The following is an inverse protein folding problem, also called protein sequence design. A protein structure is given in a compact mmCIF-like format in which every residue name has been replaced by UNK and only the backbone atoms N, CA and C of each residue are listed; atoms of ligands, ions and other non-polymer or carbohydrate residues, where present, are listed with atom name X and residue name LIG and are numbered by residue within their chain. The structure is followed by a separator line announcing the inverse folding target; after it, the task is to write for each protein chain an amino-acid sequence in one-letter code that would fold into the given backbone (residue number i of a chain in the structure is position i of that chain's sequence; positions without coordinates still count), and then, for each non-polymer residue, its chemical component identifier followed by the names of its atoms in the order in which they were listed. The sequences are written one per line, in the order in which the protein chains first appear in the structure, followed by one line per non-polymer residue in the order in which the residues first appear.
data_IF_399028160218
#
_entry.id   IF_399028160218
#
_cell.length_a   1.000
_cell.length_b   1.000
_cell.length_c   1.000
_cell.angle_alpha   90.00
_cell.angle_beta   90.00
_cell.angle_gamma   90.00
#
_symmetry.space_group_name_H-M   'P 1'
#
loop_
_entity.id
_entity.type
_entity.pdbx_description
1 polymer ?
#
# COMPACT_ATOMS: atom_id res chain seq x y z
N UNK A 1 -24.86 18.44 4.89
CA UNK A 1 -24.69 17.40 6.03
C UNK A 1 -24.27 16.23 5.89
N UNK A 2 -24.71 15.30 4.75
CA UNK A 2 -24.57 14.23 3.97
C UNK A 2 -23.50 13.86 3.34
N UNK A 3 -22.87 14.50 2.89
CA UNK A 3 -21.84 14.34 1.82
C UNK A 3 -20.34 14.71 2.52
N UNK A 4 -19.78 15.62 3.06
CA UNK A 4 -18.89 16.04 4.24
C UNK A 4 -18.67 14.79 5.16
N UNK A 5 -19.75 14.39 5.48
CA UNK A 5 -19.67 13.20 6.46
C UNK A 5 -19.27 11.79 5.24
N UNK A 6 -19.89 11.90 4.65
CA UNK A 6 -19.39 10.68 3.67
C UNK A 6 -18.54 10.75 3.14
N UNK A 7 -17.83 11.63 2.79
CA UNK A 7 -16.09 11.97 2.10
C UNK A 7 -15.37 11.57 3.30
N UNK A 8 -15.21 11.98 4.58
CA UNK A 8 -14.93 11.90 6.06
C UNK A 8 -14.99 10.82 6.19
N UNK A 9 -16.28 10.06 6.25
CA UNK A 9 -16.57 8.36 6.39
C UNK A 9 -16.23 7.65 5.60
N UNK A 10 -16.64 7.83 4.10
CA UNK A 10 -15.55 7.27 3.33
C UNK A 10 -13.85 6.97 3.20
N UNK A 11 -13.68 7.94 3.79
CA UNK A 11 -12.05 7.92 4.25
C UNK A 11 -11.92 6.83 5.80
N UNK A 12 -12.90 7.40 6.25
CA UNK A 12 -13.42 6.15 8.19
C UNK A 12 -14.02 5.22 7.73
N UNK A 13 -14.71 4.87 6.84
CA UNK A 13 -15.61 3.26 6.48
C UNK A 13 -15.46 2.13 6.14
N UNK A 14 -13.79 2.67 5.54
CA UNK A 14 -13.01 1.30 5.72
C UNK A 14 -12.43 1.10 7.11
N UNK A 15 -13.03 1.15 7.91
CA UNK A 15 -12.21 0.90 9.42
C UNK A 15 -14.08 0.91 10.15
N UNK A 16 -13.72 -0.77 10.06
CA UNK A 16 -14.27 -1.43 12.00
C UNK A 16 -13.68 -2.73 11.62
N UNK A 17 -13.34 -2.51 13.16
CA UNK A 17 -12.83 -3.86 14.09
C UNK A 17 -11.55 -3.67 14.44
N UNK A 18 -11.62 -3.01 15.83
CA UNK A 18 -10.34 -3.57 16.36
C UNK A 18 -10.33 -3.92 17.60
N UNK A 19 -9.96 -5.32 17.49
CA UNK A 19 -9.65 -6.26 18.96
C UNK A 19 -8.74 -5.44 20.00
N UNK A 20 -8.53 -5.79 21.13
CA UNK A 20 -7.97 -5.29 21.79
C UNK A 20 -6.17 -6.22 22.23
N UNK A 21 -5.42 -5.41 22.76
CA UNK A 21 -4.07 -6.30 22.68
C UNK A 21 -4.08 -6.94 23.53
N UNK A 22 -3.57 -8.24 23.67
CA UNK A 22 -2.89 -8.80 25.14
C UNK A 22 -1.33 -9.03 24.16
N UNK A 23 -0.42 -8.96 24.78
CA UNK A 23 1.12 -9.24 24.41
C UNK A 23 1.57 -10.72 25.22
N UNK A 24 2.38 -11.19 24.46
CA UNK A 24 3.34 -11.93 25.60
C UNK A 24 4.94 -12.04 24.83
N UNK A 25 5.97 -11.43 25.42
CA UNK A 25 6.99 -11.17 25.31
C UNK A 25 7.99 -12.82 25.43
N UNK A 26 8.17 -13.37 24.06
CA UNK A 26 8.83 -14.56 23.87
C UNK A 26 10.63 -13.88 23.83
N UNK A 27 11.64 -14.27 24.93
CA UNK A 27 12.82 -14.01 24.48
C UNK A 27 13.46 -15.26 23.89
N UNK A 28 13.82 -15.02 22.26
CA UNK A 28 15.25 -16.04 21.86
C UNK A 28 16.38 -15.85 21.38
N UNK A 29 17.14 -16.56 21.75
CA UNK A 29 18.86 -15.80 21.54
C UNK A 29 19.13 -16.03 20.39
N UNK A 30 20.06 -15.00 19.01
CA UNK A 30 20.44 -14.77 18.40
C UNK A 30 21.13 -15.91 17.59
N UNK A 31 21.22 -16.44 16.78
CA UNK A 31 21.68 -17.31 15.82
C UNK A 31 22.55 -16.65 14.89
N UNK A 32 23.88 -16.58 14.96
CA UNK A 32 24.04 -15.73 13.31
C UNK A 32 24.64 -16.52 12.33
N UNK A 33 23.07 -16.08 11.60
CA UNK A 33 23.35 -16.43 10.17
C UNK A 33 24.65 -15.95 9.47
N UNK A 34 25.32 -16.75 8.79
CA UNK A 34 26.60 -16.50 7.89
C UNK A 34 25.94 -15.75 6.12
N UNK A 35 26.45 -14.63 6.12
CA UNK A 35 26.10 -13.70 4.98
C UNK A 35 26.39 -14.45 3.46
N UNK A 36 25.61 -15.15 3.16
CA UNK A 36 25.84 -15.26 1.61
C UNK A 36 25.13 -14.13 0.82
N UNK A 37 26.10 -12.74 0.53
CA UNK A 37 26.00 -11.50 0.00
C UNK A 37 25.49 -11.48 -1.27
N UNK A 38 24.31 -11.31 -1.72
CA UNK A 38 23.69 -10.97 -3.05
C UNK A 38 24.90 -10.69 -3.61
N UNK A 39 24.66 -11.03 -5.60
CA UNK A 39 25.78 -10.72 -6.39
C UNK A 39 25.74 -9.10 -6.75
N UNK A 40 26.93 -8.37 -6.52
CA UNK A 40 26.87 -7.05 -6.69
C UNK A 40 25.92 -6.34 -7.78
N UNK A 41 25.15 -5.00 -7.82
CA UNK A 41 24.66 -4.63 -8.59
C UNK A 41 25.98 -4.22 -10.29
N UNK A 42 25.11 -4.56 -11.20
CA UNK A 42 26.18 -4.49 -12.60
C UNK A 42 26.36 -2.78 -12.37
N UNK A 43 27.41 -2.34 -13.15
CA UNK A 43 28.19 -0.67 -13.50
C UNK A 43 26.72 -0.17 -14.15
N UNK A 44 26.14 0.62 -13.87
CA UNK A 44 25.11 1.38 -15.21
C UNK A 44 23.68 2.01 -14.39
N UNK A 45 23.48 1.28 -13.17
CA UNK A 45 22.47 2.40 -12.75
C UNK A 45 22.85 3.98 -12.02
N UNK A 46 22.10 5.10 -12.51
CA UNK A 46 22.08 6.07 -12.20
C UNK A 46 22.36 6.15 -10.65
N UNK A 47 23.76 6.66 -10.21
CA UNK A 47 23.70 7.22 -8.74
C UNK A 47 22.34 8.29 -8.19
N UNK A 48 21.90 9.29 -9.35
CA UNK A 48 20.77 10.02 -8.85
C UNK A 48 19.44 10.05 -10.19
N UNK A 49 18.51 9.80 -9.59
CA UNK A 49 16.94 10.31 -10.42
C UNK A 49 16.15 11.34 -9.93
N UNK A 50 15.99 12.31 -10.63
CA UNK A 50 15.75 13.57 -10.18
C UNK A 50 16.62 14.40 -8.72
N UNK A 51 15.85 14.03 -8.02
CA UNK A 51 16.51 14.57 -6.51
C UNK A 51 17.14 13.55 -5.55
N UNK A 52 16.64 12.17 -6.11
CA UNK A 52 16.46 11.48 -5.45
C UNK A 52 17.83 10.56 -5.55
N UNK A 53 18.72 10.20 -4.33
CA UNK A 53 19.68 9.22 -4.46
C UNK A 53 19.67 8.14 -4.52
N UNK A 54 20.41 6.48 -5.44
CA UNK A 54 20.74 5.46 -5.32
C UNK A 54 21.06 4.89 -3.81
N UNK A 55 20.53 4.23 -3.12
CA UNK A 55 20.95 3.46 -2.33
C UNK A 55 20.59 1.77 -2.71
N UNK A 56 21.84 1.25 -2.32
CA UNK A 56 21.80 -0.17 -2.67
C UNK A 56 21.65 -1.03 -1.53
N UNK A 57 21.20 -2.19 -1.32
CA UNK A 57 20.20 -3.21 0.09
C UNK A 57 20.46 -4.28 -1.30
N UNK A 58 20.66 -5.58 -0.34
CA UNK A 58 21.19 -7.30 -0.82
C UNK A 58 19.37 -7.33 -1.76
N UNK A 59 18.29 -6.94 -1.82
CA UNK A 59 17.05 -7.14 -1.88
C UNK A 59 16.44 -5.86 -2.75
N UNK A 60 16.89 -4.69 -2.91
CA UNK A 60 16.56 -3.73 -3.29
C UNK A 60 17.25 -2.58 -4.02
N UNK A 61 17.13 -2.03 -4.78
CA UNK A 61 17.58 -0.61 -5.82
C UNK A 61 16.77 0.54 -4.98
N UNK A 62 17.01 1.28 -3.87
CA UNK A 62 16.23 2.78 -3.31
C UNK A 62 16.21 3.80 -3.77
N UNK A 63 16.13 4.39 -4.55
CA UNK A 63 15.87 6.07 -4.86
C UNK A 63 15.09 6.84 -3.90
N UNK A 64 15.98 7.16 -3.29
CA UNK A 64 15.42 8.12 -1.84
C UNK A 64 16.34 9.55 -1.69
N UNK A 65 15.41 10.41 -1.33
CA UNK A 65 16.34 12.07 -1.22
C UNK A 65 17.09 12.06 0.49
N UNK A 66 16.37 11.24 1.55
CA UNK A 66 17.68 11.29 2.67
C UNK A 66 17.81 9.47 2.95
N UNK A 67 19.45 9.32 3.14
CA UNK A 67 19.56 7.98 3.91
C UNK A 67 18.67 7.62 5.25
N UNK A 68 18.07 7.97 5.93
CA UNK A 68 17.27 7.81 6.76
C UNK A 68 16.16 7.49 6.50
N UNK A 69 15.45 7.98 5.18
CA UNK A 69 14.29 7.24 4.84
C UNK A 69 14.55 5.64 3.93
N UNK A 70 15.63 5.72 3.30
CA UNK A 70 16.59 4.59 2.50
C UNK A 70 16.51 3.69 3.73
N UNK A 71 17.04 3.69 4.48
CA UNK A 71 17.74 2.51 5.59
C UNK A 71 15.99 2.46 6.36
N UNK A 72 14.77 3.23 6.82
CA UNK A 72 13.61 3.11 7.21
C UNK A 72 12.76 1.93 5.94
N UNK A 73 13.38 1.90 5.17
CA UNK A 73 12.20 1.08 3.70
C UNK A 73 13.41 -0.06 3.59
N UNK A 74 14.45 -0.29 3.63
CA UNK A 74 15.19 -1.49 3.89
C UNK A 74 15.06 -2.01 5.33
N UNK A 75 14.75 -1.78 6.17
CA UNK A 75 14.00 -2.19 7.62
C UNK A 75 12.78 -2.88 7.29
N UNK A 76 11.78 -2.07 6.93
CA UNK A 76 10.75 -2.44 6.46
C UNK A 76 10.46 -3.63 5.64
N UNK A 77 11.27 -3.64 4.47
CA UNK A 77 11.75 -5.09 3.20
C UNK A 77 12.06 -5.94 3.73
N UNK A 78 13.16 -5.98 4.82
CA UNK A 78 13.60 -6.91 5.63
C UNK A 78 12.93 -7.61 6.44
N UNK A 79 11.85 -6.67 6.93
CA UNK A 79 10.89 -7.62 7.80
C UNK A 79 9.86 -8.12 7.20
N UNK A 80 9.61 -7.69 5.89
CA UNK A 80 8.66 -8.16 5.11
C UNK A 80 9.72 -9.83 3.99
N UNK A 81 10.65 -9.74 4.63
CA UNK A 81 11.14 -10.88 3.72
C UNK A 81 11.52 -12.26 4.97
N UNK A 82 11.41 -11.88 5.88
CA UNK A 82 11.43 -12.59 6.86
C UNK A 82 10.17 -13.22 7.05
N UNK A 83 9.13 -12.28 7.16
CA UNK A 83 7.32 -13.04 6.74
C UNK A 83 7.57 -13.95 5.66
N UNK A 84 7.94 -13.48 4.37
CA UNK A 84 7.92 -13.76 3.29
C UNK A 84 8.54 -15.45 3.34
N UNK A 85 9.71 -15.48 4.20
CA UNK A 85 10.43 -16.84 3.80
C UNK A 85 9.53 -17.92 5.03
N UNK A 86 9.39 -16.86 6.21
CA UNK A 86 8.56 -18.00 7.01
C UNK A 86 7.19 -19.22 6.26
N UNK A 87 6.75 -18.34 4.88
CA UNK A 87 5.96 -18.47 4.38
C UNK A 87 6.29 -20.00 3.17
N UNK A 88 7.43 -20.33 2.95
CA UNK A 88 8.06 -21.22 1.92
C UNK A 88 8.81 -20.35 0.72
N UNK A 89 8.96 -18.82 1.02
CA UNK A 89 9.46 -18.24 0.16
C UNK A 89 11.09 -18.20 -0.24
N UNK A 90 11.81 -18.94 -0.62
CA UNK A 90 12.86 -19.37 -0.50
C UNK A 90 13.98 -18.67 -1.13
N UNK A 91 14.01 -17.72 -2.27
CA UNK A 91 14.32 -16.75 -2.66
C UNK A 91 14.08 -14.76 -3.01
N UNK A 92 13.68 -14.54 -2.18
CA UNK A 92 12.95 -12.87 -3.24
C UNK A 92 14.20 -12.69 -4.07
N UNK A 93 13.79 -12.46 -5.37
CA UNK A 93 14.27 -11.68 -6.28
C UNK A 93 14.74 -9.96 -6.35
N UNK A 94 15.48 -9.50 -6.39
CA UNK A 94 15.68 -8.14 -6.38
C UNK A 94 14.52 -6.87 -7.26
N UNK A 95 14.22 -5.95 -6.41
CA UNK A 95 13.64 -5.09 -6.73
C UNK A 95 13.94 -3.59 -6.30
N UNK A 96 13.09 -2.96 -7.28
CA UNK A 96 13.31 -1.19 -6.61
C UNK A 96 12.16 -0.56 -6.23
N UNK A 97 12.65 0.25 -5.29
CA UNK A 97 11.27 1.67 -4.75
C UNK A 97 12.63 2.63 -5.06
N UNK A 98 11.34 3.34 -5.54
CA UNK A 98 11.45 4.83 -5.74
C UNK A 98 10.12 5.90 -4.65
N UNK A 99 10.90 6.21 -3.47
CA UNK A 99 10.19 6.57 -2.31
C UNK A 99 10.16 8.40 -3.29
N UNK A 100 8.97 9.15 -2.66
CA UNK A 100 8.14 10.27 -2.83
C UNK A 100 8.22 10.52 -1.68
N UNK A 101 9.25 11.82 -1.00
CA UNK A 101 8.91 12.42 -0.01
C UNK A 101 8.50 13.78 -0.43
N UNK A 102 7.67 14.23 1.23
CA UNK A 102 7.26 15.61 1.56
C UNK A 102 7.87 16.91 0.78
N UNK A 103 6.83 17.59 -0.10
CA UNK A 103 7.58 18.90 -1.33
C UNK A 103 8.35 18.49 -2.50
N UNK A 104 8.74 16.97 -2.58
CA UNK A 104 9.28 16.55 -3.85
C UNK A 104 8.32 16.70 -5.12
N UNK A 105 9.01 16.71 -6.57
CA UNK A 105 8.58 16.38 -7.36
C UNK A 105 8.40 14.76 -7.92
N UNK A 106 6.74 14.65 -7.99
CA UNK A 106 6.37 13.21 -8.03
C UNK A 106 7.24 12.12 -9.54
N UNK A 107 7.69 11.22 -9.22
CA UNK A 107 8.30 10.60 -10.40
C UNK A 107 7.78 10.93 -11.61
N UNK A 108 6.92 10.59 -11.79
CA UNK A 108 5.53 10.73 -12.81
C UNK A 108 4.31 11.40 -12.64
N UNK A 109 3.94 11.87 -13.74
CA UNK A 109 2.71 12.89 -13.68
C UNK A 109 1.24 11.72 -13.80
N UNK A 110 0.14 12.30 -12.62
CA UNK A 110 -1.31 11.22 -13.05
C UNK A 110 -1.65 10.82 -14.17
N UNK A 111 -1.59 12.18 -15.03
CA UNK A 111 -2.36 11.36 -16.69
C UNK A 111 -1.21 10.43 -16.90
N UNK A 112 0.06 10.83 -16.97
CA UNK A 112 0.88 9.19 -17.50
C UNK A 112 0.27 8.07 -16.51
N UNK A 113 0.95 8.52 -15.18
CA UNK A 113 0.57 7.60 -14.28
C UNK A 113 -0.93 6.38 -14.84
N UNK A 114 -1.97 7.11 -15.18
CA UNK A 114 -3.02 6.40 -14.85
C UNK A 114 -2.81 5.42 -16.38
N UNK A 115 -2.66 6.42 -17.27
CA UNK A 115 -2.32 5.34 -18.64
C UNK A 115 -1.15 3.89 -18.84
N UNK A 116 -0.27 4.11 -17.30
CA UNK A 116 0.62 3.06 -16.95
C UNK A 116 -0.18 1.99 -16.08
N UNK A 117 -0.81 2.34 -15.38
CA UNK A 117 -1.66 1.67 -14.62
C UNK A 117 -2.90 1.02 -15.27
N UNK A 118 -3.39 1.58 -16.64
CA UNK A 118 -4.61 0.70 -17.25
C UNK A 118 -3.99 -0.08 -18.72
N UNK A 119 -2.50 -0.17 -18.44
CA UNK A 119 -1.78 -0.87 -19.71
C UNK A 119 -1.60 -2.59 -19.06
N UNK A 120 -1.82 -3.29 -19.58
CA UNK A 120 -1.53 -4.94 -18.29
C UNK A 120 -0.18 -5.29 -18.59
N UNK A 121 0.32 -4.69 -19.55
CA UNK A 121 1.67 -5.12 -19.65
C UNK A 121 2.69 -4.63 -18.56
N UNK A 122 2.04 -3.27 -17.50
CA UNK A 122 2.85 -2.37 -16.64
C UNK A 122 2.54 -2.10 -15.38
N UNK A 123 1.33 -3.04 -14.99
CA UNK A 123 0.43 -3.21 -13.96
C UNK A 123 1.21 -4.45 -13.34
N UNK A 124 1.53 -4.54 -12.01
CA UNK A 124 1.67 -5.53 -11.10
C UNK A 124 0.95 -6.38 -10.73
N UNK A 125 -0.61 -6.12 -10.11
CA UNK A 125 -1.43 -6.26 -9.36
C UNK A 125 -2.63 -5.79 -10.19
N UNK A 126 -3.42 -6.89 -10.35
CA UNK A 126 -4.97 -5.87 -10.98
C UNK A 126 -5.82 -5.60 -10.44
N UNK A 127 -6.18 -6.02 -9.11
CA UNK A 127 -7.15 -5.53 -8.13
C UNK A 127 -6.28 -4.50 -7.67
N UNK A 128 -5.25 -4.57 -6.90
CA UNK A 128 -4.47 -3.26 -6.55
C UNK A 128 -4.40 -2.01 -7.75
N UNK A 129 -4.68 -2.03 -8.74
CA UNK A 129 -4.19 -1.24 -10.43
C UNK A 129 -5.82 -0.56 -10.17
N UNK A 130 -6.57 -1.50 -10.18
CA UNK A 130 -8.19 -0.63 -9.93
C UNK A 130 -8.39 0.22 -8.57
N UNK A 131 -8.16 -0.74 -7.28
CA UNK A 131 -8.11 1.02 -6.28
C UNK A 131 -7.72 1.66 -6.38
N UNK A 132 -6.06 1.94 -7.09
CA UNK A 132 -5.07 3.14 -7.10
C UNK A 132 -5.87 3.57 -8.14
N UNK A 133 -6.43 3.09 -9.04
CA UNK A 133 -7.22 3.95 -10.22
C UNK A 133 -8.24 4.83 -9.51
N UNK A 134 -8.88 4.03 -8.94
CA UNK A 134 -10.37 4.86 -8.22
C UNK A 134 -10.27 5.49 -7.40
N UNK A 135 -8.67 5.56 -6.13
CA UNK A 135 -8.06 6.40 -5.63
C UNK A 135 -8.01 7.81 -6.68
N UNK A 136 -7.64 7.53 -7.56
CA UNK A 136 -6.76 8.62 -8.24
C UNK A 136 -8.02 9.32 -8.86
N UNK A 137 -9.44 8.64 -9.58
CA UNK A 137 -10.32 9.71 -9.83
C UNK A 137 -11.41 10.48 -8.36
N UNK A 138 -10.82 9.79 -7.71
CA UNK A 138 -11.35 10.58 -6.25
C UNK A 138 -10.73 11.67 -6.15
N UNK A 139 -9.60 11.54 -5.64
CA UNK A 139 -8.55 12.49 -5.53
C UNK A 139 -9.19 13.49 -6.07
N UNK A 140 -8.98 13.50 -7.83
CA UNK A 140 -9.45 14.70 -9.07
C UNK A 140 -10.57 15.07 -8.73
N UNK A 141 -11.58 14.44 -8.14
CA UNK A 141 -12.82 15.00 -7.90
C UNK A 141 -12.91 16.24 -7.03
N UNK A 142 -11.91 16.10 -5.72
CA UNK A 142 -11.75 16.31 -4.76
C UNK A 142 -10.93 17.67 -5.02
N UNK A 143 -9.70 17.69 -5.75
CA UNK A 143 -8.95 18.19 -6.51
C UNK A 143 -9.80 19.58 -6.80
N UNK A 144 -10.29 19.15 -8.12
CA UNK A 144 -10.70 19.91 -8.94
C UNK A 144 -11.92 21.03 -8.13
N UNK A 145 -12.41 20.37 -7.36
CA UNK A 145 -13.36 21.33 -7.15
C UNK A 145 -12.69 22.26 -5.82
N UNK A 146 -11.74 22.00 -5.15
CA UNK A 146 -11.15 22.93 -4.01
C UNK A 146 -10.21 23.59 -4.61
N UNK A 147 -9.67 23.62 -6.13
CA UNK A 147 -8.36 24.32 -6.58
C UNK A 147 -6.71 23.78 -6.03
N UNK A 148 -6.95 22.78 -5.72
CA UNK A 148 -6.03 21.93 -5.14
C UNK A 148 -4.99 21.19 -6.22
N UNK A 149 -3.65 21.41 -6.37
CA UNK A 149 -3.18 20.18 -7.06
C UNK A 149 -3.14 18.72 -6.87
N UNK A 150 -3.57 17.74 -7.80
CA UNK A 150 -4.03 16.39 -7.90
C UNK A 150 -2.80 15.30 -7.54
N UNK A 151 -1.67 16.27 -8.16
CA UNK A 151 -0.37 15.52 -7.86
C UNK A 151 -0.06 15.15 -6.02
N UNK A 152 -0.13 16.27 -5.37
CA UNK A 152 -0.19 16.25 -4.11
C UNK A 152 -1.35 15.30 -3.43
N UNK A 153 -2.28 15.00 -3.93
CA UNK A 153 -3.00 14.47 -3.42
C UNK A 153 -3.98 12.77 -3.63
N UNK A 154 -2.64 12.30 -4.95
CA UNK A 154 -2.57 11.04 -5.53
C UNK A 154 -1.85 9.86 -4.95
N UNK A 155 -1.06 10.19 -4.58
CA UNK A 155 0.31 9.41 -4.14
C UNK A 155 0.13 9.29 -2.56
N UNK A 156 -0.63 9.05 -2.61
CA UNK A 156 -1.21 8.74 -0.67
C UNK A 156 -0.67 6.88 -0.50
N UNK A 157 -0.51 6.16 -1.80
CA UNK A 157 -0.61 5.04 -1.55
C UNK A 157 0.32 4.54 -2.13
N UNK A 158 0.92 3.20 -1.98
CA UNK A 158 2.15 2.69 -2.63
C UNK A 158 1.24 2.40 -3.97
N UNK A 159 2.48 2.01 -5.01
CA UNK A 159 2.03 1.38 -6.14
C UNK A 159 2.72 0.85 -6.88
N UNK A 160 2.86 -0.42 -6.83
CA UNK A 160 3.51 -1.89 -7.54
C UNK A 160 2.87 -1.56 -8.97
N UNK A 161 4.46 -1.72 -9.47
CA UNK A 161 4.73 -1.60 -10.85
C UNK A 161 5.64 -3.16 -11.52
N UNK A 162 5.35 -3.45 -12.90
CA UNK A 162 6.11 -4.09 -13.57
C UNK A 162 7.71 -3.30 -13.79
N UNK A 163 8.76 -3.82 -13.92
CA UNK A 163 9.81 -3.25 -14.03
C UNK A 163 9.82 -2.73 -15.51
N UNK A 164 8.99 -3.35 -16.66
CA UNK A 164 9.09 -2.59 -17.83
C UNK A 164 8.38 -1.12 -17.86
N UNK A 165 7.53 -1.31 -17.15
CA UNK A 165 6.98 0.42 -16.94
C UNK A 165 8.00 0.94 -16.48
N UNK A 166 9.38 1.26 -15.97
CA UNK A 166 10.40 1.59 -15.37
C UNK A 166 10.67 3.32 -16.51
N UNK A 167 10.80 2.75 -17.92
CA UNK A 167 11.29 3.58 -18.88
C UNK A 167 9.98 4.82 -19.39
N UNK A 168 8.95 4.49 -18.60
CA UNK A 168 7.73 5.29 -18.63
C UNK A 168 7.53 6.18 -18.24
N UNK A 169 8.53 5.98 -16.55
CA UNK A 169 8.05 6.40 -15.64
C UNK A 169 9.25 7.71 -15.43
N UNK A 170 10.39 7.06 -15.74
CA UNK A 170 11.42 7.71 -15.37
C UNK A 170 12.30 8.38 -16.93
N UNK A 171 11.99 9.57 -17.33
CA UNK A 171 12.57 9.74 -18.41
C UNK A 171 14.57 9.59 -18.19
N UNK A 172 14.53 9.50 -19.50
CA UNK A 172 16.32 9.03 -19.29
C UNK A 172 16.65 7.97 -18.77
N UNK A 173 15.65 6.83 -18.10
CA UNK A 173 16.63 6.27 -17.29
C UNK A 173 16.67 4.77 -18.42
N UNK A 174 18.28 3.96 -17.86
CA UNK A 174 19.20 3.31 -18.86
C UNK A 174 18.65 2.43 -18.91
N UNK A 175 18.52 2.09 -20.49
CA UNK A 175 18.20 0.76 -21.40
C UNK A 175 18.39 -0.37 -20.63
N UNK A 176 17.64 -1.58 -20.24
CA UNK A 176 17.78 -2.89 -20.06
C UNK A 176 18.12 -2.85 -18.71
N UNK A 177 18.31 -1.85 -17.36
CA UNK A 177 18.12 -2.25 -15.79
C UNK A 177 16.93 -2.18 -15.78
N UNK A 178 15.88 -2.31 -16.48
CA UNK A 178 14.40 -3.04 -15.79
C UNK A 178 14.78 -4.66 -15.90
N UNK A 179 15.72 -4.98 -16.31
CA UNK A 179 15.46 -6.68 -16.58
C UNK A 179 16.77 -6.99 -15.81
N UNK A 180 17.23 -6.10 -14.50
CA UNK A 180 18.02 -6.61 -13.42
C UNK A 180 16.56 -6.53 -12.01
N UNK A 181 15.47 -6.37 -12.21
CA UNK A 181 15.26 -6.43 -11.60
C UNK A 181 13.60 -7.10 -11.61
N UNK A 182 12.95 -7.85 -10.35
CA UNK A 182 11.97 -8.74 -10.84
C UNK A 182 10.52 -7.93 -10.49
N UNK A 183 10.20 -6.82 -9.44
CA UNK A 183 9.55 -5.78 -9.42
C UNK A 183 9.84 -4.39 -9.12
N UNK A 184 8.91 -3.41 -8.85
CA UNK A 184 9.44 -2.10 -9.02
C UNK A 184 8.11 -1.13 -8.03
N UNK A 185 8.13 -1.08 -7.04
CA UNK A 185 7.10 0.10 -5.93
C UNK A 185 7.45 1.29 -5.98
N UNK A 186 6.45 2.17 -6.64
CA UNK A 186 6.55 3.68 -5.93
C UNK A 186 6.21 3.97 -4.37
N UNK A 187 6.84 4.50 -3.52
CA UNK A 187 6.25 4.57 -2.39
C UNK A 187 6.38 5.93 -1.55
N UNK A 188 5.41 6.40 -0.88
CA UNK A 188 5.08 7.55 -0.10
C UNK A 188 5.54 7.34 0.72
N UNK A 189 6.83 8.01 1.60
CA UNK A 189 6.79 8.41 2.67
C UNK A 189 5.60 9.15 4.14
N UNK A 190 5.96 8.81 5.09
CA UNK A 190 4.97 9.19 6.43
C UNK A 190 4.79 10.96 5.68
N UNK A 191 5.75 11.33 5.61
CA UNK A 191 5.53 12.46 5.86
C UNK A 191 5.04 13.32 4.89
N UNK A 192 4.93 12.44 3.03
CA UNK A 192 4.43 12.66 2.31
C UNK A 192 2.59 12.62 2.91
N UNK A 193 2.19 11.17 3.12
CA UNK A 193 0.86 10.90 3.40
C UNK A 193 0.36 11.62 4.15
N UNK A 194 1.02 12.58 5.17
CA UNK A 194 0.71 13.32 6.32
C UNK A 194 0.22 14.83 5.48
N UNK A 195 1.35 15.08 4.16
CA UNK A 195 0.84 16.42 4.00
C UNK A 195 0.01 16.49 2.84
N UNK A 196 -0.33 15.43 2.07
CA UNK A 196 -1.40 14.96 1.69
C UNK A 196 -2.61 14.76 1.85
N UNK A 197 -2.80 13.92 2.94
CA UNK A 197 -4.47 13.78 3.91
C UNK A 197 -4.31 15.34 4.45
N UNK A 198 -3.51 15.80 5.30
CA UNK A 198 -3.79 17.35 5.36
C UNK A 198 -4.48 18.37 4.53
N UNK A 199 -3.68 18.29 3.29
CA UNK A 199 -4.70 19.13 2.20
C UNK A 199 -5.87 18.43 2.07
N UNK A 200 -5.98 17.28 1.91
CA UNK A 200 -7.50 16.92 1.61
C UNK A 200 -8.56 17.38 2.76
N UNK A 201 -7.68 17.27 3.68
CA UNK A 201 -8.68 17.53 4.95
C UNK A 201 -8.96 19.25 4.87
N UNK A 202 -8.10 20.00 4.63
CA UNK A 202 -8.52 21.48 4.25
C UNK A 202 -8.85 21.74 3.11
N UNK A 203 -9.05 21.09 2.20
CA UNK A 203 -9.49 21.02 0.91
C UNK A 203 -11.17 20.98 1.30
N UNK A 204 -11.57 19.81 2.26
CA UNK A 204 -12.75 19.54 2.17
C UNK A 204 -13.40 21.03 3.00
N UNK A 205 -12.94 21.10 4.20
CA UNK A 205 -13.29 22.08 5.24
C UNK A 205 -13.78 23.29 4.01
N UNK A 206 -12.61 23.98 3.10
CA UNK A 206 -13.14 25.07 2.34
C UNK A 206 -14.23 24.66 1.26
N UNK A 207 -14.60 23.21 0.38
CA UNK A 207 -16.04 23.03 -0.19
C UNK A 207 -17.32 23.10 0.62
N UNK A 208 -17.18 22.57 1.39
CA UNK A 208 -18.49 22.52 2.45
C UNK A 208 -19.00 23.79 2.53
N UNK A 209 -18.22 24.64 2.83
CA UNK A 209 -18.87 26.07 3.91
C UNK A 209 -18.94 25.64 5.07
N UNK A 210 -18.29 24.72 6.09
CA UNK A 210 -18.37 24.38 6.85
C UNK A 210 -18.25 25.43 8.37
N UNK A 211 -19.50 25.46 9.09
CA UNK A 211 -19.94 26.37 10.26
C UNK A 211 -18.13 26.68 11.14
N UNK A 212 -17.66 27.25 11.82
CA UNK A 212 -16.70 27.55 12.65
C UNK A 212 -16.83 25.88 13.85
N UNK A 213 -17.65 26.18 14.40
CA UNK A 213 -17.55 24.34 15.04
C UNK A 213 -17.47 23.36 14.13
N UNK A 214 -18.25 22.79 13.26
CA UNK A 214 -17.58 21.87 12.10
C UNK A 214 -16.19 21.97 12.28
N UNK A 215 -15.66 23.58 11.66
CA UNK A 215 -14.33 23.40 11.33
C UNK A 215 -13.18 23.22 12.55
N UNK A 216 -13.69 23.12 14.37
CA UNK A 216 -13.42 22.88 15.21
C UNK A 216 -13.12 22.03 15.64
N UNK A 217 -14.15 20.44 15.10
CA UNK A 217 -14.27 19.66 15.68
C UNK A 217 -13.33 18.98 14.36
N UNK A 218 -13.50 19.29 13.32
CA UNK A 218 -12.27 18.70 12.36
C UNK A 218 -10.78 18.59 12.99
N UNK A 219 -10.78 19.94 13.40
CA UNK A 219 -9.15 20.55 13.43
C UNK A 219 -8.71 19.13 14.59
N UNK A 220 -9.61 19.22 15.49
CA UNK A 220 -9.57 18.54 16.76
C UNK A 220 -9.38 17.00 16.37
N UNK A 221 -10.10 16.36 15.81
CA UNK A 221 -9.96 15.09 14.72
C UNK A 221 -8.37 14.51 14.23
N UNK A 222 -8.21 15.83 13.48
CA UNK A 222 -7.20 15.77 12.18
C UNK A 222 -5.63 14.93 12.55
N UNK A 223 -5.69 14.85 13.85
CA UNK A 223 -4.05 14.39 14.27
C UNK A 223 -4.27 13.10 14.74
N UNK A 224 -5.48 12.80 15.07
CA UNK A 224 -5.99 11.34 15.07
C UNK A 224 -6.08 10.49 13.68
N UNK A 225 -6.84 11.21 13.03
CA UNK A 225 -7.16 10.83 11.66
C UNK A 225 -5.58 10.73 10.68
N UNK A 226 -4.64 11.43 10.96
CA UNK A 226 -3.74 11.30 10.24
C UNK A 226 -2.40 10.13 10.66
N UNK A 227 -2.76 10.50 12.39
CA UNK A 227 -1.93 9.08 13.02
C UNK A 227 -2.75 7.69 12.56
N UNK A 228 -3.51 7.58 12.14
CA UNK A 228 -4.27 6.47 11.75
C UNK A 228 -4.27 6.31 10.38
N UNK A 229 -4.23 7.21 9.55
CA UNK A 229 -4.12 7.20 8.16
C UNK A 229 -2.52 6.70 8.39
N UNK A 230 -1.42 6.81 8.39
CA UNK A 230 0.14 6.32 8.23
C UNK A 230 0.05 4.85 8.42
N UNK A 231 -0.78 5.11 10.23
CA UNK A 231 -0.46 3.68 10.67
C UNK A 231 -0.34 2.70 9.17
N UNK A 232 -2.08 2.93 8.41
CA UNK A 232 -2.78 2.18 7.93
C UNK A 232 -1.89 1.85 6.23
N UNK A 233 -1.50 3.26 5.91
CA UNK A 233 -0.75 3.24 5.03
C UNK A 233 1.22 2.09 4.76
N UNK A 234 1.62 2.28 6.11
CA UNK A 234 2.10 1.80 6.94
C UNK A 234 2.22 -0.07 6.46
N UNK A 235 1.01 -0.38 6.47
CA UNK A 235 0.52 -1.59 6.59
C UNK A 235 0.36 -1.85 4.85
N UNK A 236 -0.46 -1.02 4.68
CA UNK A 236 -0.60 -0.92 2.95
C UNK A 236 1.10 -1.31 2.48
N UNK A 237 1.83 -0.79 2.71
CA UNK A 237 3.35 -1.13 2.26
C UNK A 237 3.96 -2.04 2.29
N UNK A 238 3.88 -3.01 3.36
CA UNK A 238 4.40 -4.05 4.21
C UNK A 238 3.70 -5.18 3.12
N UNK A 239 1.54 -4.78 3.17
CA UNK A 239 1.50 -6.03 2.12
C UNK A 239 1.75 -5.80 0.76
N UNK A 240 1.90 -4.79 -0.02
CA UNK A 240 2.30 -4.63 -1.50
C UNK A 240 3.46 -5.35 -1.65
N UNK A 241 4.22 -4.88 -0.72
CA UNK A 241 5.75 -5.38 -0.67
C UNK A 241 5.93 -6.64 -0.81
N UNK A 242 4.96 -7.49 0.78
CA UNK A 242 5.19 -9.26 0.00
C UNK A 242 3.91 -9.08 -0.78
N UNK A 243 2.98 -8.95 -1.64
CA UNK A 243 2.09 -9.32 -2.50
C UNK A 243 3.21 -9.07 -3.63
N UNK A 244 3.98 -8.42 -4.23
CA UNK A 244 5.27 -8.55 -4.92
C UNK A 244 6.04 -9.43 -4.80
N UNK A 245 6.77 -10.08 -3.69
CA UNK A 245 7.75 -11.19 -3.43
C UNK A 245 7.12 -12.61 -3.82
N UNK A 246 5.63 -12.14 -3.45
CA UNK A 246 4.96 -13.64 -3.38
C UNK A 246 4.78 -13.72 -4.89
N UNK A 247 4.23 -12.76 -6.00
CA UNK A 247 4.00 -12.52 -7.30
C UNK A 247 5.15 -12.97 -8.13
N UNK A 248 6.40 -13.30 -7.51
CA UNK A 248 7.23 -13.40 -8.28
C UNK A 248 8.04 -14.84 -8.36
N UNK A 249 7.17 -15.71 -7.55
CA UNK A 249 7.38 -17.15 -7.28
C UNK A 249 6.63 -17.91 -8.33
N UNK A 250 7.86 -18.57 -8.93
CA UNK A 250 7.48 -19.24 -10.09
C UNK A 250 6.93 -20.63 -9.69
N UNK A 251 7.26 -21.06 -8.53
CA UNK A 251 6.51 -22.54 -8.16
C UNK A 251 5.33 -22.75 -7.34
N UNK A 252 4.89 -21.28 -7.06
CA UNK A 252 3.67 -21.38 -6.28
C UNK A 252 2.51 -20.73 -7.18
N UNK A 253 1.41 -21.76 -7.30
CA UNK A 253 0.12 -21.45 -8.46
C UNK A 253 -0.45 -20.21 -7.87
N UNK A 254 -1.00 -19.75 -8.71
CA UNK A 254 -1.83 -18.38 -8.71
C UNK A 254 -2.89 -18.64 -7.44
N UNK A 255 -3.58 -19.38 -7.21
CA UNK A 255 -4.39 -19.92 -5.77
C UNK A 255 -3.44 -19.56 -4.68
N UNK A 256 -2.72 -20.55 -4.51
CA UNK A 256 -1.65 -20.48 -2.92
C UNK A 256 -1.00 -19.00 -2.87
N UNK A 257 -0.45 -18.61 -4.27
CA UNK A 257 -0.18 -16.22 -4.32
C UNK A 257 -1.20 -16.08 -3.35
N UNK A 258 -2.75 -15.98 -3.99
CA UNK A 258 -3.71 -14.72 -3.36
C UNK A 258 -4.14 -16.02 -2.28
N UNK A 259 -4.03 -16.98 -1.62
CA UNK A 259 -4.43 -16.96 -0.23
C UNK A 259 -3.34 -16.62 1.02
N UNK A 260 -2.08 -16.33 0.28
CA UNK A 260 -1.05 -16.43 1.17
C UNK A 260 -0.96 -14.75 1.05
N UNK A 261 -1.46 -13.72 0.05
CA UNK A 261 -1.64 -12.30 -0.08
C UNK A 261 -2.54 -11.83 1.40
N UNK A 262 -3.45 -12.61 0.94
CA UNK A 262 -4.76 -12.37 1.73
C UNK A 262 -4.67 -12.59 2.88
N UNK A 263 -4.13 -13.82 3.86
CA UNK A 263 -3.72 -13.96 4.70
C UNK A 263 -2.88 -13.14 5.54
N UNK A 264 -2.14 -12.86 4.62
CA UNK A 264 -1.07 -11.51 4.88
C UNK A 264 -1.36 -10.15 5.63
N UNK A 265 -2.51 -9.62 4.59
CA UNK A 265 -3.46 -8.93 4.54
C UNK A 265 -4.29 -8.78 5.94
N UNK A 266 -4.78 -10.17 6.62
CA UNK A 266 -5.31 -10.24 7.50
C UNK A 266 -4.76 -9.92 8.48
N UNK A 267 -3.74 -10.52 8.61
CA UNK A 267 -2.26 -10.46 9.82
C UNK A 267 -2.50 -9.01 10.26
N UNK A 268 -2.18 -8.20 9.15
CA UNK A 268 -1.84 -6.60 9.09
C UNK A 268 -3.04 -5.71 9.63
N UNK A 269 -4.64 -6.42 9.89
CA UNK A 269 -5.30 -6.05 9.87
C UNK A 269 -6.22 -4.71 8.79
N UNK A 270 -5.71 -5.42 7.46
CA UNK A 270 -6.19 -4.83 6.37
C UNK A 270 -7.32 -5.73 5.87
N UNK A 271 -7.71 -6.71 6.14
CA UNK A 271 -8.57 -7.33 5.16
C UNK A 271 -10.12 -7.10 5.96
N UNK A 272 -11.24 -6.58 4.96
CA UNK A 272 -12.53 -7.11 5.05
C UNK A 272 -12.82 -8.07 6.22
N UNK A 273 -13.45 -8.18 7.08
CA UNK A 273 -14.05 -9.29 8.30
C UNK A 273 -15.01 -9.44 6.90
N UNK A 274 -15.23 -10.68 6.37
CA UNK A 274 -16.48 -11.50 5.52
C UNK A 274 -16.94 -11.96 6.63
N UNK A 275 -18.05 -11.30 6.06
CA UNK A 275 -19.47 -11.60 6.79
C UNK A 275 -19.39 -12.90 7.31
N UNK A 276 -19.83 -13.63 8.92
CA UNK A 276 -20.13 -14.84 8.86
C UNK A 276 -21.20 -15.08 7.64
N UNK A 277 -21.13 -16.18 7.26
CA UNK A 277 -22.04 -16.83 6.33
C UNK A 277 -23.38 -16.93 7.44
N UNK A 278 -24.50 -16.04 7.00
CA UNK A 278 -25.59 -15.84 7.50
C UNK A 278 -26.23 -17.19 6.79
N UNK A 279 -26.74 -18.47 7.44
CA UNK A 279 -27.79 -19.22 7.94
C UNK A 279 -27.45 -20.28 6.39
N UNK A 280 -26.60 -20.89 6.24
CA UNK A 280 -27.16 -22.66 5.59
C UNK A 280 -28.52 -22.49 6.06
N UNK A 281 -29.71 -22.62 5.05
CA UNK A 281 -30.73 -22.65 5.07
C UNK A 281 -31.52 -24.04 5.80
N UNK A 282 -32.16 -24.32 6.78
CA UNK A 282 -33.17 -24.89 6.96
C UNK A 282 -33.67 -25.90 6.03
N UNK A 283 -33.29 -27.18 6.51
CA UNK A 283 -33.76 -28.45 5.63
C UNK A 283 -35.58 -28.65 5.84
N UNK A 284 -36.10 -28.18 4.43
CA UNK A 284 -37.82 -28.67 4.66
C UNK A 284 -38.20 -29.55 5.69
N UNK A 285 -39.53 -28.76 6.25
CA UNK A 285 -40.54 -29.96 7.07
C UNK A 285 -41.26 -30.73 6.40
N UNK A 286 -41.62 -31.60 7.54
CA UNK A 286 -42.50 -32.46 6.98
C UNK A 286 -43.60 -32.31 8.45
N UNK A 287 -44.87 -32.47 8.05
CA UNK A 287 -46.03 -32.12 9.24
C UNK A 287 -46.43 -33.70 9.39
N UNK A 288 -47.28 -33.90 10.73
CA UNK A 288 -48.16 -34.73 10.95
C UNK A 288 -48.07 -34.82 12.45
N UNK A 289 -49.41 -33.62 13.09
CA UNK A 289 -50.48 -34.48 13.83
C UNK A 289 -49.93 -35.25 14.48
N UNK A 290 -50.47 -34.56 16.18
CA UNK A 290 -51.67 -34.96 16.63
C UNK A 290 -51.58 -36.39 17.17
N UNK A 291 -51.11 -36.44 18.90
CA UNK A 291 -51.81 -36.81 19.63
C UNK A 291 -51.91 -36.41 21.12
N UNK A 292 -52.98 -36.36 21.72
CA UNK A 292 -52.50 -36.04 23.30
C UNK A 292 -52.75 -36.82 24.04
N UNK A 293 -52.50 -36.76 25.32
CA UNK A 293 -52.89 -37.38 26.56
C UNK A 293 -51.83 -38.57 27.51
N UNK A 294 -52.49 -38.12 28.93
CA UNK A 294 -52.30 -37.04 29.88
C UNK A 294 -50.44 -37.54 30.60
#
# INVERSE_FOLDING_TARGET
MRTAIVIMVATLTFTRGLPAAQGEKKDIPPKQETHRSAPPASRGWPEQWGERKLYRSEHAFVYAQEKSTADEIVRTLRTVLEDVKQDGVTQPARGLIVVIDAHEKVPVEIARLTEILNDPNTRAAEERSKEILNSIKEARKVSDQAGTDVNSLAFTLPIPLRPVALPKIAEGFPEGLDREIAWCLILPTDRYVRTGMRAVMDAIVKIDNMDWKERLLIGAATPLALYETEKRVRRIRQADLYQLLVEGQKDLSKKLKKEKVNAYRQKLGLGSQSEPEAGQEQTKATPMEEESQP
#
